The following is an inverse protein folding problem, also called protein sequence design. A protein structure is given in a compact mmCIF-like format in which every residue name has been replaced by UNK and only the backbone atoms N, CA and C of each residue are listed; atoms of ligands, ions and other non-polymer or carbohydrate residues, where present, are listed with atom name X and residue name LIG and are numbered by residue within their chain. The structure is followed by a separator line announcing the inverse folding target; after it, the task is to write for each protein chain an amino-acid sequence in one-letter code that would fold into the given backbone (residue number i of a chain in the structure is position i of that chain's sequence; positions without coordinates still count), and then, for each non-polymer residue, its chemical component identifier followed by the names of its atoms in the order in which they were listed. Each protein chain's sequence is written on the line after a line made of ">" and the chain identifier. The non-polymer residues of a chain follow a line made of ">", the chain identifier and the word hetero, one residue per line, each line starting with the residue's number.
data_IF_415541489651
#
_entry.id   IF_415541489651
#
_cell.length_a   1.000
_cell.length_b   1.000
_cell.length_c   1.000
_cell.angle_alpha   90.00
_cell.angle_beta   90.00
_cell.angle_gamma   90.00
#
_symmetry.space_group_name_H-M   'P 1'
#
loop_
_entity.id
_entity.type
_entity.pdbx_description
1 polymer ?
#
# COMPACT_ATOMS: atom_id res chain seq x y z
N UNK A 1 -5.19 9.00 23.58
CA UNK A 1 -6.32 8.67 23.08
C UNK A 1 -6.51 7.24 23.78
N UNK A 2 -8.30 7.33 24.32
CA UNK A 2 -8.68 6.09 24.34
C UNK A 2 -8.63 5.11 23.60
N UNK A 3 -8.31 3.65 23.82
CA UNK A 3 -7.74 2.76 23.03
C UNK A 3 -8.95 1.90 21.91
N UNK A 4 -9.98 2.69 22.37
CA UNK A 4 -11.23 2.16 21.86
C UNK A 4 -11.31 3.12 20.56
N UNK A 5 -11.21 4.73 21.06
CA UNK A 5 -11.36 5.70 19.90
C UNK A 5 -10.08 5.27 18.56
N UNK A 6 -8.54 5.04 19.20
CA UNK A 6 -7.97 4.99 17.90
C UNK A 6 -8.16 3.47 17.40
N UNK A 7 -8.90 2.75 17.79
CA UNK A 7 -9.56 1.36 16.50
C UNK A 7 -10.20 1.80 15.81
N UNK A 8 -11.66 2.97 16.64
CA UNK A 8 -12.72 3.14 15.45
C UNK A 8 -11.66 4.08 14.17
N UNK A 9 -10.59 5.07 14.54
CA UNK A 9 -9.91 5.48 13.41
C UNK A 9 -9.74 4.47 12.77
N UNK A 10 -8.61 3.83 12.94
CA UNK A 10 -8.05 2.79 11.71
C UNK A 10 -8.83 2.32 11.19
N UNK A 11 -10.14 1.70 12.11
CA UNK A 11 -10.95 1.06 10.93
C UNK A 11 -11.80 1.68 9.71
N UNK A 12 -12.25 3.34 10.11
CA UNK A 12 -13.20 3.90 8.99
C UNK A 12 -11.65 4.55 8.24
N UNK A 13 -9.84 4.60 8.57
CA UNK A 13 -9.35 4.33 7.69
C UNK A 13 -9.04 3.67 6.44
N UNK A 14 -9.56 2.83 6.78
CA UNK A 14 -9.20 1.24 6.02
C UNK A 14 -10.06 0.88 5.15
N UNK A 15 -11.56 0.94 5.76
CA UNK A 15 -12.96 1.04 5.15
C UNK A 15 -12.65 2.13 3.69
N UNK A 16 -12.54 3.77 4.13
CA UNK A 16 -12.18 4.74 3.62
C UNK A 16 -10.99 4.13 2.55
N UNK A 17 -10.01 4.21 2.79
CA UNK A 17 -8.87 3.73 1.54
C UNK A 17 -9.02 2.72 1.11
N UNK A 18 -10.02 1.86 1.13
CA UNK A 18 -10.42 0.32 0.79
C UNK A 18 -11.04 1.00 -0.14
N UNK A 19 -11.82 1.53 0.01
CA UNK A 19 -12.95 1.94 -1.08
C UNK A 19 -12.65 2.72 -2.16
N UNK A 20 -11.65 3.75 -1.96
CA UNK A 20 -10.96 4.70 -2.97
C UNK A 20 -10.11 3.95 -3.32
N UNK A 21 -9.43 2.74 -3.19
CA UNK A 21 -8.87 1.59 -3.84
C UNK A 21 -9.77 1.17 -4.68
N UNK A 22 -10.74 0.19 -4.35
CA UNK A 22 -11.69 -0.28 -5.42
C UNK A 22 -12.20 0.95 -6.58
N UNK A 23 -12.22 2.10 -6.22
CA UNK A 23 -12.95 3.46 -7.21
C UNK A 23 -11.66 3.49 -8.10
N UNK A 24 -10.70 3.64 -7.91
CA UNK A 24 -9.62 4.28 -8.36
C UNK A 24 -8.66 3.31 -9.05
N UNK A 25 -8.48 2.06 -8.49
CA UNK A 25 -7.70 0.86 -8.71
C UNK A 25 -6.44 1.04 -8.50
N UNK A 26 -6.17 2.01 -7.38
CA UNK A 26 -4.86 2.41 -7.31
C UNK A 26 -3.93 1.87 -5.80
N UNK A 27 -4.64 0.63 -5.39
CA UNK A 27 -3.93 0.12 -4.51
C UNK A 27 -4.24 0.37 -2.86
N UNK A 28 -5.23 1.83 -3.13
CA UNK A 28 -5.09 2.19 -1.76
C UNK A 28 -4.12 2.76 -0.94
N UNK A 29 -2.94 2.53 -1.24
CA UNK A 29 -1.96 2.87 -0.40
C UNK A 29 -0.99 4.32 -0.41
N UNK A 30 -1.32 5.11 -1.25
CA UNK A 30 -1.16 6.43 -1.08
C UNK A 30 -2.59 7.19 -0.41
N UNK A 31 -3.42 6.84 -0.44
CA UNK A 31 -4.43 7.05 0.63
C UNK A 31 -4.30 6.81 2.33
N UNK A 32 -3.72 5.58 2.56
CA UNK A 32 -3.59 5.08 3.75
C UNK A 32 -2.62 5.44 4.85
N UNK A 33 -1.43 5.98 3.64
CA UNK A 33 -0.08 5.86 4.07
C UNK A 33 -0.45 7.64 5.48
N UNK A 34 -0.17 8.05 4.39
CA UNK A 34 -0.76 9.96 5.10
C UNK A 34 -1.70 9.70 6.23
N UNK A 35 -2.89 9.19 5.99
CA UNK A 35 -4.18 8.98 6.85
C UNK A 35 -3.71 8.37 8.30
N UNK A 36 -3.06 7.48 8.13
CA UNK A 36 -2.47 6.84 9.32
C UNK A 36 -1.41 7.53 10.04
N UNK A 37 -0.36 8.31 9.40
CA UNK A 37 0.45 9.27 9.99
C UNK A 37 -0.49 10.29 10.42
N UNK A 38 -1.10 11.01 10.10
CA UNK A 38 -2.23 12.07 10.68
C UNK A 38 -3.26 11.46 12.07
N UNK A 39 -3.02 10.46 11.86
CA UNK A 39 -3.62 9.63 12.93
C UNK A 39 -2.62 9.31 14.38
N UNK A 40 -1.64 9.35 14.07
CA UNK A 40 -0.57 9.79 14.93
C UNK A 40 0.09 8.32 15.15
N UNK A 41 0.52 7.22 14.11
CA UNK A 41 1.25 6.52 13.57
C UNK A 41 2.60 7.23 13.69
N UNK A 42 4.47 6.53 13.95
CA UNK A 42 5.07 6.78 12.91
C UNK A 42 5.13 6.14 11.66
N UNK A 43 5.57 7.01 10.94
CA UNK A 43 5.65 7.49 9.37
C UNK A 43 6.00 5.89 9.25
N UNK A 44 7.18 5.50 9.57
CA UNK A 44 7.61 4.11 9.23
C UNK A 44 6.77 2.74 9.72
N UNK A 45 5.95 2.99 10.53
CA UNK A 45 4.93 1.78 11.18
C UNK A 45 3.61 2.05 9.71
N UNK A 46 3.58 3.35 9.63
CA UNK A 46 1.93 3.49 8.65
C UNK A 46 2.71 2.84 7.04
N UNK A 47 4.08 3.35 6.65
CA UNK A 47 4.71 2.47 5.65
C UNK A 47 4.32 0.93 5.58
N UNK A 48 5.02 0.15 7.30
CA UNK A 48 4.60 -1.41 7.23
C UNK A 48 3.17 -1.77 7.13
N UNK A 49 2.36 -1.12 8.01
CA UNK A 49 1.00 -1.35 7.66
C UNK A 49 0.53 -1.38 6.67
N UNK A 50 0.95 -0.38 5.66
CA UNK A 50 0.40 -0.38 4.50
C UNK A 50 0.78 -1.63 3.27
N UNK A 51 2.20 -1.75 3.14
CA UNK A 51 2.95 -2.78 2.47
C UNK A 51 1.92 -4.27 2.69
N UNK A 52 1.62 -4.24 3.73
CA UNK A 52 0.97 -5.62 4.61
C UNK A 52 -0.28 -5.82 4.05
N UNK A 53 -1.23 -4.66 3.42
CA UNK A 53 -2.16 -4.71 2.73
C UNK A 53 -2.47 -4.39 1.45
N UNK A 54 -1.79 -4.08 1.17
CA UNK A 54 -1.45 -3.69 -0.64
C UNK A 54 -1.51 -4.97 -1.07
N UNK A 55 -1.49 -6.73 -0.82
CA UNK A 55 -1.24 -7.45 -1.46
C UNK A 55 -2.85 -7.96 -1.47
N UNK A 56 -3.60 -8.08 0.03
CA UNK A 56 -4.98 -8.06 -0.05
C UNK A 56 -5.74 -7.22 -1.20
N UNK A 57 -5.84 -5.85 -1.05
CA UNK A 57 -6.65 -4.81 -1.94
C UNK A 57 -6.29 -5.79 -3.68
N UNK A 58 -4.70 -5.35 -4.16
CA UNK A 58 -4.47 -5.91 -5.29
C UNK A 58 -4.94 -7.23 -5.81
N UNK A 59 -4.89 -8.41 -5.18
CA UNK A 59 -5.36 -9.56 -5.39
C UNK A 59 -7.20 -9.58 -5.91
N UNK A 60 -7.87 -8.78 -4.46
CA UNK A 60 -9.06 -8.47 -5.16
C UNK A 60 -9.77 -7.90 -6.49
N UNK A 61 -8.63 -6.80 -6.58
CA UNK A 61 -8.55 -6.02 -7.82
C UNK A 61 -8.35 -7.16 -9.09
N UNK A 62 -6.56 -7.98 -8.76
CA UNK A 62 -7.08 -8.72 -9.97
C UNK A 62 -7.98 -9.94 -10.29
N UNK A 63 -8.72 -10.39 -9.14
CA UNK A 63 -9.84 -11.40 -9.46
C UNK A 63 -10.62 -10.84 -10.09
N UNK A 64 -11.66 -9.72 -9.63
CA UNK A 64 -12.29 -8.77 -10.06
C UNK A 64 -12.29 -8.60 -11.86
N UNK A 65 -10.79 -7.94 -11.81
CA UNK A 65 -10.46 -7.86 -13.65
C UNK A 65 -10.07 -8.65 -14.31
N UNK A 66 -9.96 -10.03 -13.93
CA UNK A 66 -9.35 -10.70 -14.34
C UNK A 66 -9.65 -11.55 -15.95
N UNK A 67 -11.04 -11.12 -16.31
CA UNK A 67 -11.32 -11.36 -17.53
C UNK A 67 -10.94 -10.36 -18.49
N UNK A 68 -10.02 -8.84 -18.10
CA UNK A 68 -9.46 -7.79 -18.96
C UNK A 68 -8.45 -7.35 -18.94
N UNK A 69 -7.58 -8.88 -18.06
CA UNK A 69 -5.95 -8.68 -17.70
C UNK A 69 -5.09 -9.68 -19.16
N UNK A 70 -4.82 -8.86 -19.90
CA UNK A 70 -3.91 -9.34 -20.86
C UNK A 70 -2.20 -10.30 -20.16
N UNK A 71 -2.56 -11.40 -20.36
CA UNK A 71 -1.59 -12.54 -19.76
C UNK A 71 -0.10 -11.87 -20.42
N UNK A 72 0.06 -12.09 -21.20
CA UNK A 72 1.49 -11.64 -21.88
C UNK A 72 1.86 -10.13 -20.82
N UNK A 73 1.14 -9.40 -20.85
CA UNK A 73 1.88 -8.20 -20.32
C UNK A 73 1.55 -8.35 -18.83
N UNK A 74 0.59 -9.80 -18.72
CA UNK A 74 0.89 -9.33 -16.77
C UNK A 74 2.14 -10.37 -16.71
N UNK A 75 2.86 -11.23 -17.37
CA UNK A 75 3.77 -11.84 -17.07
C UNK A 75 5.07 -10.71 -17.07
N UNK A 76 5.00 -10.13 -17.93
CA UNK A 76 5.97 -9.16 -17.85
C UNK A 76 6.07 -8.23 -16.67
N UNK A 77 5.28 -7.54 -16.39
CA UNK A 77 4.36 -6.60 -14.76
C UNK A 77 5.03 -7.49 -13.93
N UNK A 78 4.94 -8.87 -13.52
CA UNK A 78 5.33 -9.74 -12.65
C UNK A 78 6.16 -10.41 -12.36
N UNK A 79 7.23 -10.47 -13.40
CA UNK A 79 8.62 -10.55 -13.44
C UNK A 79 9.22 -9.25 -13.25
N UNK A 80 8.84 -8.33 -13.93
CA UNK A 80 9.87 -6.94 -13.81
C UNK A 80 9.69 -6.43 -12.18
N UNK A 81 8.18 -6.39 -11.61
CA UNK A 81 7.55 -6.22 -10.56
C UNK A 81 8.79 -7.17 -9.45
N UNK A 82 8.67 -8.66 -9.16
CA UNK A 82 9.85 -9.72 -8.32
C UNK A 82 11.22 -8.80 -8.52
N UNK A 83 11.58 -8.47 -9.45
CA UNK A 83 12.99 -7.97 -9.83
C UNK A 83 13.35 -6.88 -8.63
N UNK A 84 11.99 -5.60 -8.97
CA UNK A 84 11.96 -4.08 -8.47
C UNK A 84 11.47 -4.67 -6.76
N UNK A 85 11.33 -5.72 -6.25
CA UNK A 85 10.52 -5.79 -5.01
C UNK A 85 11.73 -5.96 -4.44
N UNK A 86 12.28 -7.15 -4.94
CA UNK A 86 13.79 -7.63 -4.02
C UNK A 86 14.63 -6.59 -4.15
N UNK A 87 15.00 -5.95 -5.44
CA UNK A 87 16.21 -4.58 -5.66
C UNK A 87 15.70 -3.59 -4.61
N UNK A 88 14.29 -3.45 -4.75
CA UNK A 88 13.97 -1.82 -3.70
C UNK A 88 14.35 -2.79 -2.32
N UNK A 89 13.67 -3.92 -2.20
CA UNK A 89 13.58 -3.82 -0.24
C UNK A 89 15.15 -3.70 0.33
N UNK A 90 16.21 -3.97 -0.43
CA UNK A 90 17.53 -4.18 -0.45
C UNK A 90 18.26 -2.40 -0.66
N UNK A 91 17.82 -1.99 -1.26
CA UNK A 91 18.08 -0.67 -1.54
C UNK A 91 17.56 0.13 0.01
N UNK A 92 16.38 -0.30 0.44
CA UNK A 92 16.11 0.60 1.56
C UNK A 92 16.53 0.70 2.89
N UNK A 93 17.65 -0.59 3.17
CA UNK A 93 18.37 -0.67 4.10
C UNK A 93 19.59 0.31 4.26
N UNK A 94 19.91 1.00 3.19
CA UNK A 94 21.04 1.70 2.07
C UNK A 94 20.41 3.27 2.44
N UNK A 95 19.71 3.53 2.17
CA UNK A 95 19.01 4.83 1.82
C UNK A 95 18.40 5.31 3.55
N UNK A 96 18.63 6.85 3.51
CA UNK A 96 18.19 7.70 4.63
C UNK A 96 16.27 7.44 4.83
N UNK A 97 15.77 7.53 5.97
CA UNK A 97 14.28 7.42 6.29
C UNK A 97 13.54 9.19 5.34
N UNK A 98 14.54 9.50 5.63
CA UNK A 98 13.94 11.23 4.85
C UNK A 98 13.80 11.46 3.63
N UNK A 99 14.45 10.01 2.89
CA UNK A 99 14.46 10.07 1.08
C UNK A 99 13.32 9.23 0.98
N UNK A 100 13.27 8.28 1.65
CA UNK A 100 12.35 7.13 1.61
C UNK A 100 10.90 7.71 1.82
N UNK A 101 10.72 8.77 2.80
CA UNK A 101 9.37 9.69 3.26
C UNK A 101 9.14 10.18 1.83
N UNK A 102 10.15 10.31 1.06
CA UNK A 102 10.10 11.88 -0.51
C UNK A 102 9.64 11.00 -1.49
N UNK A 103 9.92 9.46 -1.54
CA UNK A 103 9.72 8.93 -2.56
C UNK A 103 8.21 8.14 -2.41
N UNK A 104 7.94 7.76 -1.47
CA UNK A 104 6.50 6.96 -0.86
C UNK A 104 5.90 8.03 -0.44
N UNK A 105 5.40 8.67 -0.95
CA UNK A 105 4.70 9.99 -0.83
C UNK A 105 4.16 10.10 -2.16
#
# INVERSE_FOLDING_TARGET
>A
MEPTTQMLIYLFIGLFAGFMSGMFGIGGGSVRTPLLYVAGLPLLSAFGVNLLVIPFSSLTGAISHRKNIDREIARYVIIGGIMDTLTGAFLTVIIPTLIIAIIFV
#
